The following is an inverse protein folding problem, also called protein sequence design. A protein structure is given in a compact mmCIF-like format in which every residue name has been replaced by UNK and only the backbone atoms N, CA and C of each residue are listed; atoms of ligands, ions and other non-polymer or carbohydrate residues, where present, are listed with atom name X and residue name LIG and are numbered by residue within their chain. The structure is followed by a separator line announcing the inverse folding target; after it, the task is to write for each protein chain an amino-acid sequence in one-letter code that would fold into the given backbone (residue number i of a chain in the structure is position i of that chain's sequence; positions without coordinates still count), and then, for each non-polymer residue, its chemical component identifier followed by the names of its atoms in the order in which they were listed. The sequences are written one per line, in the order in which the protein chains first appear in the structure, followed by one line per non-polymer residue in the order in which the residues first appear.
data_IF_485964386720
#
_entry.id   IF_485964386720
#
_cell.length_a   1.000
_cell.length_b   1.000
_cell.length_c   1.000
_cell.angle_alpha   90.00
_cell.angle_beta   90.00
_cell.angle_gamma   90.00
#
_symmetry.space_group_name_H-M   'P 1'
#
loop_
_entity.id
_entity.type
_entity.pdbx_description
1 polymer ?
#
# COMPACT_ATOMS: atom_id res chain seq x y z
N UNK A 1 -11.90 10.95 -2.24
CA UNK A 1 -11.72 10.08 -3.41
C UNK A 1 -9.70 10.80 -3.42
N UNK A 2 -9.00 10.29 -3.43
CA UNK A 2 -7.09 10.86 -4.08
C UNK A 2 -7.07 10.70 -5.44
N UNK A 3 -7.70 12.08 -5.79
CA UNK A 3 -7.65 12.12 -7.47
C UNK A 3 -6.22 11.91 -7.48
N UNK A 4 -5.20 12.25 -7.42
CA UNK A 4 -3.46 12.21 -7.63
C UNK A 4 -3.24 10.86 -8.28
N UNK A 5 -3.91 9.64 -7.32
CA UNK A 5 -3.79 8.16 -7.15
C UNK A 5 -4.88 7.49 -8.41
N UNK A 6 -6.24 8.77 -8.44
CA UNK A 6 -6.94 7.64 -9.71
C UNK A 6 -6.31 7.90 -10.88
N UNK A 7 -5.99 9.57 -10.82
CA UNK A 7 -5.35 10.18 -12.46
C UNK A 7 -4.06 8.73 -12.53
N UNK A 8 -3.32 8.66 -11.57
CA UNK A 8 -2.30 7.71 -11.58
C UNK A 8 -2.52 7.12 -12.54
N UNK A 9 -3.48 5.90 -11.90
CA UNK A 9 -4.35 4.21 -12.46
C UNK A 9 -5.11 5.11 -13.73
N UNK A 10 -5.28 6.30 -14.10
CA UNK A 10 -6.07 6.14 -15.06
C UNK A 10 -5.13 6.39 -16.51
N UNK A 11 -4.35 7.12 -16.33
CA UNK A 11 -2.93 7.70 -17.60
C UNK A 11 -1.15 6.93 -17.10
N UNK A 12 -1.54 6.05 -16.22
CA UNK A 12 -0.34 5.36 -15.79
C UNK A 12 0.05 4.53 -17.59
N UNK A 13 1.43 4.25 -17.88
CA UNK A 13 2.07 3.47 -19.00
C UNK A 13 1.56 2.33 -19.06
N UNK A 14 1.70 1.35 -20.08
CA UNK A 14 1.70 0.35 -20.04
C UNK A 14 3.05 -0.11 -19.39
N UNK A 15 4.19 -0.38 -19.08
CA UNK A 15 5.08 -0.60 -18.81
C UNK A 15 5.56 -0.52 -17.56
N UNK A 16 4.70 0.33 -17.18
CA UNK A 16 4.46 0.56 -15.66
C UNK A 16 3.25 -0.86 -14.55
N UNK A 17 2.54 -1.28 -15.57
CA UNK A 17 1.25 -1.78 -14.97
C UNK A 17 1.96 -3.41 -14.56
N UNK A 18 2.45 -3.65 -14.94
CA UNK A 18 2.93 -4.85 -14.36
C UNK A 18 3.64 -4.91 -13.14
N UNK A 19 3.96 -3.55 -12.34
CA UNK A 19 4.16 -3.33 -11.36
C UNK A 19 3.29 -2.94 -10.06
N UNK A 20 2.03 -2.54 -10.67
CA UNK A 20 1.38 -2.22 -9.31
C UNK A 20 0.29 -3.01 -9.73
N UNK A 21 -0.40 -2.90 -8.64
CA UNK A 21 -2.42 -3.71 -8.63
C UNK A 21 -2.81 -3.13 -9.90
N UNK A 22 -3.93 -4.21 -10.29
CA UNK A 22 -4.64 -4.12 -11.40
C UNK A 22 -5.97 -2.69 -10.96
N UNK A 23 -5.96 -1.72 -11.87
CA UNK A 23 -7.07 -1.21 -11.27
C UNK A 23 -8.12 -1.63 -12.27
N UNK A 24 -9.49 -1.98 -10.95
CA UNK A 24 -10.64 -2.58 -11.65
C UNK A 24 -11.86 -1.80 -12.11
N UNK A 25 -11.32 -0.42 -11.66
CA UNK A 25 -12.31 0.69 -11.56
C UNK A 25 -12.58 1.44 -9.85
N UNK A 26 -13.79 2.70 -9.84
CA UNK A 26 -14.25 3.03 -8.64
C UNK A 26 -15.69 2.32 -8.46
N UNK A 27 -15.75 2.40 -7.25
CA UNK A 27 -16.86 2.09 -6.22
C UNK A 27 -17.26 3.64 -5.56
N UNK A 28 -18.49 3.74 -5.43
CA UNK A 28 -18.91 4.72 -4.18
C UNK A 28 -19.66 3.22 -3.47
N UNK A 29 -19.01 3.67 -2.53
CA UNK A 29 -19.34 2.83 -0.84
C UNK A 29 -20.69 3.76 -0.20
N UNK A 30 -21.97 2.45 0.10
CA UNK A 30 -22.76 3.05 1.50
C UNK A 30 -22.39 2.33 2.21
N UNK A 31 -22.70 2.88 3.70
CA UNK A 31 -22.65 1.71 4.58
C UNK A 31 -24.38 2.13 5.65
N UNK A 32 -24.98 1.36 6.08
CA UNK A 32 -25.87 1.24 6.71
C UNK A 32 -26.06 0.50 8.07
N UNK A 33 -27.11 0.91 8.96
CA UNK A 33 -26.84 -0.16 10.17
C UNK A 33 -27.98 -0.78 9.92
N UNK A 34 -27.79 -2.28 10.30
CA UNK A 34 -29.09 -2.67 10.34
C UNK A 34 -29.98 -3.19 11.99
N UNK A 35 -31.02 -3.12 12.01
CA UNK A 35 -31.68 -2.91 12.92
C UNK A 35 -31.13 -3.98 14.00
N UNK A 36 -30.22 -4.88 13.90
CA UNK A 36 -29.84 -5.78 14.85
C UNK A 36 -28.18 -5.01 15.22
N UNK A 37 -27.96 -4.34 14.55
CA UNK A 37 -26.55 -3.31 14.70
C UNK A 37 -25.57 -3.73 14.13
N UNK A 38 -25.66 -5.11 12.63
CA UNK A 38 -24.92 -5.23 11.61
C UNK A 38 -24.66 -4.49 10.97
N UNK A 39 -23.89 -3.75 10.23
CA UNK A 39 -23.07 -3.12 9.40
C UNK A 39 -23.55 -3.58 7.79
N UNK A 40 -24.72 -3.03 6.92
CA UNK A 40 -24.45 -3.18 5.28
C UNK A 40 -23.66 -2.45 4.48
N UNK A 41 -22.88 -2.82 3.63
CA UNK A 41 -22.10 -1.93 3.18
C UNK A 41 -22.29 -2.56 1.62
N UNK A 42 -22.51 -1.48 1.05
CA UNK A 42 -23.17 -1.58 -0.50
C UNK A 42 -21.93 -0.76 -1.70
N UNK A 43 -21.36 -1.60 -2.66
CA UNK A 43 -20.44 -0.92 -3.43
C UNK A 43 -21.23 -0.71 -4.76
N UNK A 44 -21.47 0.61 -5.62
CA UNK A 44 -21.92 0.72 -6.55
C UNK A 44 -20.98 1.55 -7.66
N UNK A 45 -20.81 0.67 -9.05
CA UNK A 45 -21.91 0.08 -9.55
C UNK A 45 -20.76 -1.48 -8.90
N UNK A 46 -21.68 -2.63 -9.82
CA UNK A 46 -20.97 -4.13 -9.29
C UNK A 46 -19.97 -3.79 -10.62
N UNK A 47 -18.74 -4.53 -9.93
CA UNK A 47 -17.36 -4.55 -10.63
C UNK A 47 -17.49 -6.16 -10.30
N UNK A 48 -17.49 -6.81 -12.19
CA UNK A 48 -16.77 -8.66 -12.14
C UNK A 48 -15.52 -7.96 -12.72
N UNK A 49 -14.58 -8.34 -11.50
CA UNK A 49 -13.23 -8.28 -12.15
C UNK A 49 -12.64 -9.61 -11.15
N UNK A 50 -11.74 -10.17 -12.20
CA UNK A 50 -11.18 -11.29 -11.85
C UNK A 50 -11.60 -12.33 -11.40
N UNK A 51 -12.65 -13.35 -11.94
CA UNK A 51 -13.94 -14.58 -11.64
C UNK A 51 -13.47 -15.34 -10.66
N UNK A 52 -12.09 -15.75 -11.73
CA UNK A 52 -10.97 -16.99 -10.46
C UNK A 52 -10.56 -16.85 -9.12
N UNK A 53 -10.87 -15.77 -8.77
CA UNK A 53 -9.86 -15.90 -7.61
C UNK A 53 -11.35 -16.29 -6.06
N UNK A 54 -10.69 -16.99 -5.63
CA UNK A 54 -11.94 -17.78 -4.30
C UNK A 54 -12.01 -16.66 -3.56
N UNK A 55 -13.37 -16.75 -3.61
CA UNK A 55 -14.74 -15.76 -2.31
C UNK A 55 -14.00 -15.72 -1.34
N UNK A 56 -13.28 -14.54 -0.72
CA UNK A 56 -12.68 -14.19 0.66
C UNK A 56 -13.25 -14.83 1.60
N UNK A 57 -12.73 -14.94 2.91
CA UNK A 57 -13.93 -15.37 3.88
C UNK A 57 -14.90 -14.27 4.42
N UNK A 58 -15.87 -14.38 4.75
CA UNK A 58 -17.24 -13.07 4.83
C UNK A 58 -16.53 -12.07 6.62
N UNK A 59 -16.42 -10.81 5.68
CA UNK A 59 -16.01 -10.04 7.31
C UNK A 59 -17.33 -9.06 6.96
N UNK A 60 -17.53 -9.34 8.42
CA UNK A 60 -18.69 -8.45 8.58
C UNK A 60 -18.47 -7.32 9.32
N UNK A 61 -18.99 -6.54 9.95
CA UNK A 61 -18.60 -5.20 10.48
C UNK A 61 -19.76 -5.20 11.28
N UNK A 62 -19.86 -4.41 12.44
CA UNK A 62 -20.81 -3.84 13.88
C UNK A 62 -20.97 -3.14 14.33
N UNK A 63 -21.89 -2.10 14.99
CA UNK A 63 -21.65 -0.73 15.67
C UNK A 63 -21.92 -1.51 16.70
N UNK A 64 -21.11 -1.23 17.88
CA UNK A 64 -20.82 -1.84 19.14
C UNK A 64 -21.93 -0.64 20.05
N UNK A 65 -22.22 -0.94 21.16
CA UNK A 65 -23.08 -0.03 22.36
C UNK A 65 -21.85 1.61 22.44
N UNK A 66 -20.76 1.43 22.33
CA UNK A 66 -19.65 2.48 22.14
C UNK A 66 -19.65 3.22 20.85
N UNK A 67 -20.96 3.06 20.34
CA UNK A 67 -20.42 3.96 18.63
C UNK A 67 -19.50 3.97 18.16
N UNK A 68 -18.25 2.73 18.29
CA UNK A 68 -17.56 1.82 17.50
C UNK A 68 -18.00 0.70 16.73
N UNK A 69 -16.99 0.69 15.43
CA UNK A 69 -16.89 -0.32 14.47
C UNK A 69 -16.04 -1.47 14.90
N UNK A 70 -16.61 -2.63 14.87
CA UNK A 70 -15.93 -3.53 15.00
C UNK A 70 -16.21 -4.72 14.36
N UNK A 71 -14.78 -5.25 13.97
CA UNK A 71 -14.63 -6.53 13.16
C UNK A 71 -15.35 -7.94 13.48
N UNK A 72 -15.99 -8.37 12.68
CA UNK A 72 -16.54 -9.96 13.01
C UNK A 72 -15.76 -10.68 11.81
N UNK A 73 -15.09 -11.30 11.74
CA UNK A 73 -14.02 -12.73 10.83
C UNK A 73 -14.42 -14.03 11.46
N UNK A 74 -14.63 -14.86 10.78
CA UNK A 74 -14.17 -16.49 11.05
C UNK A 74 -12.73 -16.90 11.12
N UNK A 75 -11.87 -15.83 10.50
CA UNK A 75 -10.64 -15.90 10.96
C UNK A 75 -10.19 -15.11 12.10
N UNK A 76 -9.19 -15.89 13.30
CA UNK A 76 -8.51 -14.98 13.91
C UNK A 76 -7.71 -13.68 13.44
N UNK A 77 -7.76 -12.65 13.67
CA UNK A 77 -7.09 -11.58 13.01
C UNK A 77 -5.47 -12.00 13.27
N UNK A 78 -4.74 -12.47 12.82
CA UNK A 78 -3.29 -13.17 13.10
C UNK A 78 -2.44 -11.05 12.83
N UNK A 79 -3.36 -10.81 12.55
CA UNK A 79 -2.87 -9.12 12.37
C UNK A 79 -4.31 -8.20 12.36
N UNK A 80 -3.77 -8.34 14.17
CA UNK A 80 -4.89 -6.92 14.85
C UNK A 80 -4.88 -5.81 14.06
N UNK A 81 -3.98 -5.21 14.10
CA UNK A 81 -3.67 -3.57 12.96
C UNK A 81 -4.37 -3.76 12.10
N UNK A 82 -4.36 -5.09 10.86
CA UNK A 82 -5.19 -4.91 9.96
C UNK A 82 -6.78 -4.64 10.37
N UNK A 83 -7.18 -5.23 11.09
CA UNK A 83 -8.84 -5.41 11.47
C UNK A 83 -9.21 -3.78 13.03
N UNK A 84 -8.39 -3.12 13.36
CA UNK A 84 -8.32 -1.74 13.39
C UNK A 84 -8.19 -1.10 12.62
N UNK A 85 -7.83 -0.89 11.39
CA UNK A 85 -7.96 -0.14 10.28
C UNK A 85 -9.19 -0.28 9.73
N UNK A 86 -9.32 -1.58 9.46
CA UNK A 86 -10.59 -1.74 8.42
C UNK A 86 -11.88 -1.34 9.27
N UNK A 87 -12.12 -1.22 10.56
CA UNK A 87 -12.91 -0.43 11.09
C UNK A 87 -12.62 0.41 11.56
N UNK A 88 -11.74 1.66 11.73
CA UNK A 88 -12.02 2.40 11.34
C UNK A 88 -12.00 3.16 9.91
N UNK A 89 -12.02 2.75 9.27
CA UNK A 89 -12.38 2.98 7.64
C UNK A 89 -13.94 2.83 7.63
N UNK A 90 -14.17 1.82 8.00
CA UNK A 90 -15.94 2.15 8.35
C UNK A 90 -16.64 2.32 9.11
N UNK A 91 -16.16 2.72 9.68
CA UNK A 91 -16.71 4.19 10.87
C UNK A 91 -16.46 5.27 10.54
N UNK A 92 -14.97 5.69 9.28
CA UNK A 92 -15.36 6.96 8.92
C UNK A 92 -16.54 6.69 7.71
N UNK A 93 -16.42 6.03 7.00
CA UNK A 93 -17.67 5.66 6.11
C UNK A 93 -19.09 6.25 6.81
N UNK A 94 -19.41 5.69 7.56
CA UNK A 94 -20.97 5.94 8.25
C UNK A 94 -20.75 7.29 8.78
N UNK A 95 -19.65 8.23 9.03
CA UNK A 95 -19.40 9.09 9.47
C UNK A 95 -20.04 9.97 7.90
N UNK A 96 -19.98 9.42 6.80
CA UNK A 96 -20.39 10.11 5.52
C UNK A 96 -19.09 10.79 5.18
N UNK A 97 -17.65 11.04 5.63
CA UNK A 97 -16.28 11.12 5.72
C UNK A 97 -16.21 11.36 3.96
N UNK A 98 -16.58 10.08 3.37
CA UNK A 98 -15.83 9.91 2.21
C UNK A 98 -16.70 8.84 1.80
N UNK A 99 -17.57 8.67 0.04
CA UNK A 99 -17.99 7.56 -0.56
C UNK A 99 -17.21 7.09 -1.46
N UNK A 100 -16.55 7.30 -2.26
CA UNK A 100 -15.53 6.92 -3.46
C UNK A 100 -14.40 6.49 -3.02
N UNK A 101 -13.89 5.13 -3.89
CA UNK A 101 -12.97 4.32 -3.55
C UNK A 101 -12.27 3.44 -4.98
N UNK A 102 -11.10 3.59 -4.87
CA UNK A 102 -10.68 2.96 -5.93
C UNK A 102 -10.20 1.70 -5.50
N UNK A 103 -10.87 0.57 -7.05
CA UNK A 103 -10.76 -0.37 -6.94
C UNK A 103 -10.01 -1.33 -7.27
N UNK A 104 -8.93 -1.85 -6.55
CA UNK A 104 -7.67 -2.42 -7.08
C UNK A 104 -7.80 -3.99 -6.69
N UNK A 105 -6.92 -5.03 -7.89
CA UNK A 105 -6.88 -6.44 -7.39
C UNK A 105 -6.28 -6.51 -5.96
N UNK A 106 -6.47 -7.76 -5.43
CA UNK A 106 -5.76 -7.99 -4.37
C UNK A 106 -4.49 -9.04 -4.80
N UNK A 107 -3.24 -8.54 -4.73
CA UNK A 107 -2.08 -8.98 -4.91
C UNK A 107 -1.48 -9.85 -4.47
N UNK A 108 -2.66 -10.36 -2.62
CA UNK A 108 -2.26 -11.50 -2.41
C UNK A 108 -2.70 -12.86 -2.16
N UNK A 109 -3.96 -12.34 -2.60
CA UNK A 109 -5.59 -12.67 -2.72
C UNK A 109 -4.69 -14.79 -3.34
N UNK A 110 -3.86 -15.16 -4.09
CA UNK A 110 -3.37 -16.15 -4.70
C UNK A 110 -2.69 -17.03 -3.25
N UNK A 111 -2.31 -16.78 -2.24
CA UNK A 111 -1.31 -17.09 -1.29
C UNK A 111 -1.92 -17.84 0.09
N UNK A 112 -2.10 -18.18 0.00
CA UNK A 112 -2.51 -19.16 1.78
C UNK A 112 -2.05 -18.41 2.55
N UNK A 113 -0.93 -18.29 3.16
CA UNK A 113 -0.15 -17.73 3.59
C UNK A 113 1.19 -16.55 3.44
N UNK A 114 0.74 -15.39 3.41
CA UNK A 114 1.38 -14.40 2.50
C UNK A 114 2.72 -13.71 3.30
N UNK A 115 3.61 -14.15 2.69
CA UNK A 115 5.08 -13.33 3.59
C UNK A 115 4.85 -11.85 2.65
N UNK A 116 4.57 -10.75 3.58
CA UNK A 116 4.32 -9.20 2.90
C UNK A 116 5.60 -8.03 3.47
N UNK A 117 6.12 -7.61 2.34
CA UNK A 117 6.79 -6.58 3.34
C UNK A 117 6.91 -5.59 2.45
N UNK A 118 6.77 -4.05 3.28
CA UNK A 118 6.29 -2.73 2.61
C UNK A 118 7.40 -2.11 3.04
N UNK A 119 7.76 -0.89 2.20
CA UNK A 119 9.21 -0.31 1.89
C UNK A 119 8.43 0.96 1.12
N UNK A 120 8.83 1.68 2.28
CA UNK A 120 8.93 3.53 1.71
C UNK A 120 10.63 4.13 1.08
N UNK A 121 10.39 4.30 -0.42
CA UNK A 121 11.69 4.38 -1.18
C UNK A 121 11.66 6.11 -1.12
N UNK A 122 13.10 6.86 -1.02
CA UNK A 122 13.07 8.13 -1.67
C UNK A 122 13.44 8.22 -0.05
N UNK A 123 14.15 9.61 0.02
CA UNK A 123 15.17 10.96 1.03
C UNK A 123 14.06 12.20 1.03
N UNK A 124 13.28 12.42 -0.09
CA UNK A 124 12.05 13.31 -0.33
C UNK A 124 11.17 12.27 -0.30
N UNK A 125 9.98 12.95 0.74
CA UNK A 125 8.82 12.15 0.91
C UNK A 125 7.58 13.07 1.02
N UNK A 126 7.89 14.20 1.04
CA UNK A 126 6.39 15.53 0.40
C UNK A 126 6.32 15.93 -0.82
N UNK A 127 5.21 15.89 -1.30
CA UNK A 127 5.31 16.66 -2.86
C UNK A 127 5.09 18.07 -2.57
N UNK A 128 5.17 18.30 -3.90
CA UNK A 128 5.46 20.12 -4.39
C UNK A 128 4.43 21.01 -3.67
N UNK A 129 3.29 20.59 -3.58
CA UNK A 129 1.96 21.04 -2.86
C UNK A 129 1.42 20.98 -1.61
N UNK A 130 2.73 20.13 -1.09
CA UNK A 130 2.58 20.08 0.52
C UNK A 130 2.08 20.83 1.42
N UNK A 131 1.66 20.92 2.23
CA UNK A 131 1.58 21.87 3.33
C UNK A 131 2.63 22.19 4.32
N UNK A 132 2.99 23.31 4.73
CA UNK A 132 4.49 23.30 5.50
C UNK A 132 4.47 22.18 6.86
N UNK A 133 3.13 21.85 7.43
CA UNK A 133 2.95 21.12 8.31
C UNK A 133 3.04 19.30 8.01
N UNK A 134 2.94 19.56 7.06
CA UNK A 134 2.65 17.89 6.42
C UNK A 134 4.72 17.86 5.72
N UNK A 135 4.95 18.65 5.15
CA UNK A 135 6.68 19.16 4.78
C UNK A 135 7.12 18.55 5.97
N UNK A 136 7.00 19.54 7.21
CA UNK A 136 7.87 19.11 8.25
C UNK A 136 7.89 17.27 8.85
N UNK A 137 6.24 17.09 9.07
CA UNK A 137 6.09 15.73 9.31
C UNK A 137 7.25 14.69 8.26
N UNK A 138 6.83 15.04 7.28
CA UNK A 138 7.74 13.73 6.55
C UNK A 138 9.04 13.88 6.30
N UNK A 139 9.43 15.23 6.74
CA UNK A 139 11.28 15.81 6.50
C UNK A 139 11.63 14.83 7.64
N UNK A 140 10.68 15.08 9.01
CA UNK A 140 11.33 14.15 10.34
C UNK A 140 10.97 13.15 10.63
N UNK A 141 10.05 12.53 9.80
CA UNK A 141 9.93 10.68 9.85
C UNK A 141 11.44 10.73 8.64
N UNK A 142 11.74 10.92 7.73
CA UNK A 142 13.06 10.84 6.88
C UNK A 142 14.10 10.68 7.47
N UNK A 143 14.39 11.71 8.33
CA UNK A 143 15.80 12.21 9.09
C UNK A 143 15.71 11.09 10.30
N UNK A 144 14.74 10.83 11.05
CA UNK A 144 14.99 9.70 12.14
C UNK A 144 14.37 8.32 11.39
N UNK A 145 14.99 8.00 10.44
CA UNK A 145 14.75 7.00 9.70
C UNK A 145 16.10 6.54 8.82
N UNK A 146 16.11 4.81 8.68
CA UNK A 146 16.82 4.69 7.31
C UNK A 146 17.11 5.27 5.98
N UNK A 147 15.63 5.89 5.74
CA UNK A 147 15.40 7.11 4.60
C UNK A 147 16.29 7.80 4.44
N UNK A 148 16.99 8.95 5.06
CA UNK A 148 17.77 9.57 5.44
C UNK A 148 19.45 8.93 5.24
N UNK A 149 19.47 7.76 5.25
CA UNK A 149 21.19 7.28 4.90
C UNK A 149 21.06 5.71 3.70
N UNK A 150 20.49 5.22 3.50
CA UNK A 150 19.84 4.33 2.77
C UNK A 150 18.93 4.91 2.01
N UNK A 151 18.17 6.07 1.22
CA UNK A 151 17.19 6.03 1.00
C UNK A 151 16.12 5.48 0.75
N UNK A 152 15.74 4.38 1.69
CA UNK A 152 14.59 3.46 2.01
C UNK A 152 14.56 3.25 2.85
N UNK A 153 12.83 3.05 3.98
CA UNK A 153 12.86 2.53 5.05
C UNK A 153 11.79 1.57 5.17
N UNK A 154 12.02 0.49 6.07
CA UNK A 154 10.75 -0.72 6.28
C UNK A 154 9.61 0.64 7.12
N UNK A 155 8.09 -0.07 6.52
CA UNK A 155 6.54 0.82 7.30
C UNK A 155 6.20 -0.45 7.45
N UNK A 156 6.52 -1.47 7.15
CA UNK A 156 5.33 -2.78 7.21
C UNK A 156 6.23 -4.20 7.01
N UNK A 157 5.83 -5.15 7.47
CA UNK A 157 6.62 -6.43 7.47
C UNK A 157 5.41 -7.07 8.04
N UNK A 158 5.28 -8.10 7.58
CA UNK A 158 4.22 -9.41 7.92
C UNK A 158 5.21 -10.89 7.49
N UNK A 159 5.89 -11.20 8.12
CA UNK A 159 6.31 -13.23 8.03
C UNK A 159 5.89 -14.32 8.70
N UNK A 160 5.49 -14.85 7.86
CA UNK A 160 5.21 -16.31 8.01
C UNK A 160 6.46 -17.10 8.00
N UNK A 161 6.63 -17.99 9.26
CA UNK A 161 7.13 -19.00 9.88
C UNK A 161 6.71 -20.16 9.65
N UNK A 162 6.87 -21.37 8.47
CA UNK A 162 6.16 -22.63 8.11
C UNK A 162 6.89 -23.79 9.48
N UNK A 163 7.88 -23.68 9.96
CA UNK A 163 8.18 -23.89 11.37
C UNK A 163 7.38 -24.22 12.05
N UNK A 164 7.51 -22.67 12.98
CA UNK A 164 6.74 -22.42 14.06
C UNK A 164 5.38 -22.03 14.10
N UNK A 165 4.52 -22.61 12.61
CA UNK A 165 3.20 -21.92 12.45
C UNK A 165 2.61 -20.09 12.97
N UNK A 166 3.47 -19.54 12.64
CA UNK A 166 3.39 -17.90 13.17
C UNK A 166 3.64 -17.25 12.38
N UNK A 167 3.40 -15.89 12.89
CA UNK A 167 4.14 -14.99 12.06
C UNK A 167 4.17 -13.63 12.89
N UNK A 168 5.45 -12.90 12.32
CA UNK A 168 6.08 -12.08 12.94
C UNK A 168 5.90 -10.51 12.51
N UNK A 169 5.75 -9.70 12.81
CA UNK A 169 5.47 -8.45 12.07
C UNK A 169 6.65 -7.09 12.08
N UNK A 170 6.71 -6.36 11.25
CA UNK A 170 7.32 -5.06 11.64
C UNK A 170 6.21 -3.82 11.29
N UNK A 171 6.01 -2.91 12.76
CA UNK A 171 5.26 -1.77 12.14
C UNK A 171 5.94 -0.73 11.81
N UNK A 172 4.90 0.15 11.64
CA UNK A 172 5.65 1.65 10.94
C UNK A 172 6.68 2.40 12.30
N UNK A 173 6.42 2.25 13.49
CA UNK A 173 7.48 2.31 14.45
C UNK A 173 8.51 2.04 14.68
N UNK A 174 8.73 0.81 14.79
CA UNK A 174 9.52 -0.25 14.64
C UNK A 174 10.29 -0.04 13.94
N UNK A 175 9.94 0.11 12.61
CA UNK A 175 10.75 0.45 10.82
C UNK A 175 11.07 1.70 10.79
N UNK A 176 10.65 3.06 11.61
CA UNK A 176 11.20 4.18 12.06
C UNK A 176 12.12 4.25 12.81
N UNK A 177 12.81 3.61 13.84
CA UNK A 177 13.76 3.21 15.00
C UNK A 177 14.86 2.60 14.55
N UNK A 178 14.58 1.36 13.47
CA UNK A 178 15.47 0.73 12.82
C UNK A 178 16.54 1.05 12.32
N UNK A 179 17.98 0.66 12.85
CA UNK A 179 19.19 1.02 11.73
C UNK A 179 19.27 0.31 10.65
N UNK A 180 20.13 0.81 9.96
CA UNK A 180 21.05 -0.21 8.92
C UNK A 180 21.36 -1.75 9.09
N UNK A 181 21.97 -1.70 10.14
CA UNK A 181 22.19 -3.50 10.11
C UNK A 181 20.56 -4.30 10.32
N UNK A 182 19.84 -3.80 11.49
CA UNK A 182 18.59 -4.22 11.64
C UNK A 182 17.70 -3.94 10.55
N UNK A 183 18.21 -2.70 9.45
CA UNK A 183 16.84 -3.03 8.16
C UNK A 183 17.59 -4.32 7.52
N UNK A 184 19.03 -4.67 7.02
CA UNK A 184 19.36 -5.44 6.52
C UNK A 184 18.99 -6.89 6.98
N UNK A 185 19.32 -7.06 8.19
CA UNK A 185 18.45 -8.71 8.52
C UNK A 185 17.60 -8.61 8.73
N UNK A 186 16.84 -7.80 8.76
CA UNK A 186 15.02 -8.04 8.48
C UNK A 186 15.00 -8.42 7.12
N UNK A 187 15.29 -7.13 5.98
CA UNK A 187 15.21 -8.04 4.40
C UNK A 187 15.91 -8.96 4.03
N UNK A 188 17.04 -10.09 4.98
CA UNK A 188 17.59 -11.17 4.74
C UNK A 188 16.31 -12.22 5.14
N UNK A 189 16.12 -12.22 6.45
CA UNK A 189 14.41 -12.70 6.83
C UNK A 189 13.62 -12.94 5.88
N UNK A 190 13.46 -11.79 5.30
CA UNK A 190 11.83 -11.54 4.10
C UNK A 190 12.54 -12.19 2.96
N UNK A 191 13.55 -12.33 2.64
CA UNK A 191 14.37 -13.84 1.32
C UNK A 191 14.18 -14.88 1.74
N UNK A 192 14.72 -15.22 2.70
CA UNK A 192 14.45 -16.82 3.46
C UNK A 192 13.24 -17.29 3.55
N UNK A 193 12.32 -16.14 3.88
CA UNK A 193 10.88 -17.17 4.26
C UNK A 193 10.18 -16.63 3.09
N UNK A 194 10.12 -16.25 2.31
CA UNK A 194 9.56 -16.18 0.67
C UNK A 194 10.18 -17.29 0.12
N UNK A 195 11.61 -18.15 0.70
CA UNK A 195 12.13 -18.68 -0.33
C UNK A 195 13.07 -17.88 -1.55
N UNK A 196 14.10 -18.77 -2.19
CA UNK A 196 14.96 -17.73 -3.09
C UNK A 196 14.71 -17.82 -4.32
N UNK A 197 13.27 -19.07 -4.96
CA UNK A 197 12.80 -18.51 -6.33
C UNK A 197 12.33 -17.19 -6.57
N UNK A 198 11.02 -17.03 -5.21
CA UNK A 198 10.10 -15.94 -5.29
C UNK A 198 11.02 -14.85 -5.34
N UNK A 199 11.96 -14.48 -4.36
CA UNK A 199 12.59 -13.26 -3.74
C UNK A 199 14.03 -13.39 -5.45
N UNK A 200 14.14 -14.52 -6.04
CA UNK A 200 14.77 -14.23 -7.26
C UNK A 200 14.31 -13.16 -8.41
N UNK A 201 12.65 -13.88 -8.45
CA UNK A 201 11.48 -12.81 -9.20
C UNK A 201 11.16 -11.51 -8.91
N UNK A 202 11.30 -11.31 -7.61
CA UNK A 202 11.13 -9.82 -6.87
C UNK A 202 12.38 -9.36 -7.43
N UNK A 203 13.69 -9.25 -7.25
CA UNK A 203 14.42 -8.73 -7.41
C UNK A 203 15.12 -8.68 -9.17
N UNK A 204 14.49 -9.52 -9.75
CA UNK A 204 14.53 -9.14 -11.27
C UNK A 204 13.21 -8.22 -11.41
N UNK A 205 12.44 -8.06 -10.99
CA UNK A 205 11.18 -6.81 -11.08
C UNK A 205 11.93 -5.61 -10.57
N UNK A 206 12.49 -5.87 -9.61
CA UNK A 206 12.80 -4.45 -9.18
C UNK A 206 13.89 -3.83 -9.75
N UNK A 207 14.75 -4.58 -10.62
CA UNK A 207 15.99 -4.39 -11.79
C UNK A 207 15.25 -3.47 -12.69
N UNK A 208 14.35 -4.29 -13.02
CA UNK A 208 13.33 -3.61 -14.27
C UNK A 208 12.92 -2.51 -14.10
N UNK A 209 11.69 -2.28 -13.51
CA UNK A 209 11.18 -1.69 -12.89
C UNK A 209 12.02 -0.25 -12.06
N UNK A 210 13.40 -0.57 -11.99
CA UNK A 210 14.22 0.77 -11.59
C UNK A 210 15.28 1.34 -13.37
N UNK A 211 15.33 0.12 -14.37
CA UNK A 211 15.25 0.92 -15.58
C UNK A 211 14.78 1.30 -15.86
N UNK A 212 13.13 1.28 -16.42
CA UNK A 212 12.26 2.02 -16.85
C UNK A 212 12.22 2.88 -16.19
N UNK A 213 12.66 3.25 -14.47
CA UNK A 213 12.42 4.89 -13.70
C UNK A 213 13.46 5.56 -14.24
N UNK A 214 14.93 4.84 -14.27
CA UNK A 214 15.92 5.79 -15.12
C UNK A 214 15.75 6.18 -16.19
N UNK A 215 14.73 5.45 -17.36
CA UNK A 215 14.92 5.86 -18.55
C UNK A 215 13.74 6.98 -18.63
N UNK A 216 12.92 7.34 -18.07
CA UNK A 216 11.98 7.92 -17.20
C UNK A 216 12.36 9.38 -16.86
N UNK A 217 13.21 9.14 -15.97
CA UNK A 217 14.06 10.27 -15.30
C UNK A 217 14.82 10.79 -16.45
N UNK A 218 15.86 10.20 -17.26
CA UNK A 218 16.84 10.40 -18.43
C UNK A 218 15.76 11.46 -19.31
N UNK A 219 14.79 10.63 -19.71
CA UNK A 219 14.23 11.23 -20.62
C UNK A 219 13.18 12.75 -20.79
N UNK A 220 13.00 12.53 -19.14
CA UNK A 220 12.49 14.22 -18.72
C UNK A 220 13.35 14.93 -18.31
N UNK A 221 14.44 14.86 -17.96
CA UNK A 221 15.80 15.53 -18.32
C UNK A 221 16.38 16.01 -19.29
N UNK A 222 16.51 15.39 -20.25
CA UNK A 222 16.88 15.20 -21.94
C UNK A 222 16.25 16.60 -22.14
N UNK A 223 14.97 15.63 -22.21
CA UNK A 223 13.54 16.89 -22.72
C UNK A 223 13.34 17.97 -22.26
N UNK A 224 13.43 18.23 -20.62
CA UNK A 224 13.48 19.58 -20.08
C UNK A 224 15.20 20.63 -20.50
N UNK A 225 16.35 19.77 -20.62
CA UNK A 225 17.41 20.41 -20.89
C UNK A 225 17.27 20.72 -22.57
N UNK A 226 16.69 20.12 -23.75
CA UNK A 226 15.95 20.18 -25.18
C UNK A 226 14.98 21.72 -24.77
N UNK A 227 14.09 21.94 -24.01
CA UNK A 227 13.40 22.58 -24.01
C UNK A 227 14.05 23.86 -23.10
N UNK A 228 14.89 23.83 -22.59
CA UNK A 228 15.56 25.23 -21.72
C UNK A 228 16.52 25.70 -23.27
N UNK A 229 17.21 25.09 -24.25
CA UNK A 229 17.97 24.93 -25.55
C UNK A 229 17.36 25.10 -26.37
N UNK A 230 15.66 25.33 -26.40
CA UNK A 230 14.94 25.81 -27.52
C UNK A 230 14.51 27.15 -26.97
N UNK A 231 15.02 27.42 -25.92
CA UNK A 231 13.90 29.27 -25.45
C UNK A 231 15.35 30.53 -25.21
N UNK A 232 16.73 30.01 -25.75
CA UNK A 232 17.89 30.79 -26.29
C UNK A 232 17.78 31.05 -27.89
N UNK A 233 16.55 31.76 -28.29
CA UNK A 233 17.08 32.42 -29.98
C UNK A 233 15.57 33.30 -30.26
N UNK A 234 15.60 34.19 -29.98
CA UNK A 234 14.91 35.25 -30.82
C UNK A 234 15.08 36.54 -29.90
#
# INVERSE_FOLDING_TARGET
MNTRELAFYELMDDNLRQFVPDYCGRVRVCATVEDDGDLRLIAEPIVECHPRLKKSGSVRFRLGESRRVELITDRVPHNYWAADCQSLVVHKLLEGSYSWFILLNNIVATFSLPCVLDLKIGTRQHGDDASESKRRRQLRKCRESTSATLGVRMVGMQLYESRTKSYTFVDKQEGRRMDASEFRSHLQKFVRYCGIGRAARLRHKWVYLFVILLHFLVSIFISSVFYVSKNFGS
#
